data_IF_682223764807
#
_entry.id   IF_682223764807
#
_cell.length_a   1.000
_cell.length_b   1.000
_cell.length_c   1.000
_cell.angle_alpha   90.00
_cell.angle_beta   90.00
_cell.angle_gamma   90.00
#
_symmetry.space_group_name_H-M   'P 1'
#
loop_
_entity.id
_entity.type
_entity.pdbx_description
1 polymer ?
#
# COMPACT_ATOMS: atom_id res chain seq x y z
N UNK A 1 -4.01 -21.08 -65.13
CA UNK A 1 -3.49 -20.28 -65.13
C UNK A 1 -3.60 -19.88 -63.74
N UNK A 2 -2.62 -20.32 -62.85
CA UNK A 2 -2.09 -19.98 -62.00
C UNK A 2 -1.37 -18.71 -61.72
N UNK A 3 -2.46 -17.70 -60.78
CA UNK A 3 -1.89 -16.43 -60.79
C UNK A 3 -1.26 -15.96 -59.97
N UNK A 4 0.51 -15.20 -60.15
CA UNK A 4 1.55 -15.18 -59.51
C UNK A 4 1.08 -14.58 -58.33
N UNK A 5 0.85 -15.57 -56.87
CA UNK A 5 1.19 -15.23 -55.54
C UNK A 5 1.52 -13.99 -55.37
N UNK A 6 1.07 -12.81 -54.66
CA UNK A 6 1.85 -11.87 -55.07
C UNK A 6 2.51 -11.95 -53.28
N UNK A 7 3.86 -12.30 -53.21
CA UNK A 7 4.56 -11.96 -52.17
C UNK A 7 4.71 -10.72 -51.05
N UNK A 8 4.12 -10.90 -50.32
CA UNK A 8 3.89 -9.52 -49.60
C UNK A 8 5.46 -9.23 -49.19
N UNK A 9 5.50 -7.87 -48.91
CA UNK A 9 6.88 -7.30 -48.75
C UNK A 9 7.33 -8.04 -47.13
N UNK A 10 8.38 -8.28 -46.72
CA UNK A 10 8.82 -8.34 -45.65
C UNK A 10 8.75 -7.45 -44.43
N UNK A 11 8.65 -5.83 -44.81
CA UNK A 11 8.55 -4.97 -44.57
C UNK A 11 6.60 -4.66 -44.23
N UNK A 12 5.75 -5.40 -44.72
CA UNK A 12 4.44 -4.94 -44.92
C UNK A 12 3.93 -5.40 -43.55
N UNK A 13 2.94 -4.73 -42.59
CA UNK A 13 2.63 -5.62 -41.22
C UNK A 13 3.48 -5.35 -40.73
N UNK A 14 4.76 -4.48 -39.79
CA UNK A 14 5.41 -4.70 -39.28
C UNK A 14 4.65 -4.15 -38.15
N UNK A 15 4.45 -4.25 -37.25
CA UNK A 15 4.01 -3.63 -35.87
C UNK A 15 4.13 -2.41 -35.31
N UNK A 16 3.66 -1.60 -34.81
CA UNK A 16 3.98 -0.16 -34.39
C UNK A 16 5.27 -0.31 -33.69
N UNK A 17 6.86 0.47 -33.68
CA UNK A 17 7.57 0.23 -32.75
C UNK A 17 7.18 0.66 -31.02
N UNK A 18 8.02 -0.60 -30.85
CA UNK A 18 7.61 -0.40 -28.95
C UNK A 18 8.99 0.24 -28.42
N UNK A 19 9.20 1.44 -27.67
CA UNK A 19 9.62 2.18 -27.17
C UNK A 19 10.55 1.36 -25.55
N UNK A 20 9.68 0.91 -24.69
CA UNK A 20 9.59 0.51 -23.51
C UNK A 20 9.72 1.43 -22.40
N UNK A 21 9.78 3.09 -23.38
CA UNK A 21 9.11 3.87 -21.88
C UNK A 21 8.31 3.84 -21.43
N UNK A 22 7.16 3.13 -21.34
CA UNK A 22 5.76 3.16 -20.63
C UNK A 22 5.67 1.78 -20.35
N UNK A 23 5.68 1.22 -19.05
CA UNK A 23 5.92 0.17 -18.79
C UNK A 23 4.56 -0.35 -17.95
N UNK A 24 3.80 -1.20 -19.16
CA UNK A 24 2.10 -1.16 -18.77
C UNK A 24 2.17 -2.96 -19.63
N UNK A 25 2.14 -3.86 -19.03
CA UNK A 25 1.58 -5.69 -19.35
C UNK A 25 0.51 -5.17 -20.53
N UNK A 26 -0.01 -4.48 -20.70
CA UNK A 26 -1.59 -4.96 -21.47
C UNK A 26 -0.77 -4.23 -23.23
N UNK A 27 -0.55 -3.17 -22.82
CA UNK A 27 1.15 -2.65 -23.85
C UNK A 27 1.85 -3.37 -24.97
N UNK A 28 2.74 -4.39 -23.65
CA UNK A 28 3.69 -4.94 -23.59
C UNK A 28 3.41 -6.47 -24.53
N UNK A 29 1.94 -7.05 -23.83
CA UNK A 29 1.48 -8.23 -24.62
C UNK A 29 0.65 -8.00 -25.80
N UNK A 30 -0.24 -6.58 -25.71
CA UNK A 30 -0.86 -6.53 -26.90
C UNK A 30 0.71 -6.23 -27.91
N UNK A 31 1.45 -5.56 -28.08
CA UNK A 31 2.53 -5.50 -29.16
C UNK A 31 3.33 -7.24 -29.16
N UNK A 32 3.67 -7.77 -28.21
CA UNK A 32 3.99 -9.02 -28.47
C UNK A 32 2.85 -10.11 -29.41
N UNK A 33 1.45 -9.75 -29.13
CA UNK A 33 0.83 -10.50 -29.72
C UNK A 33 0.62 -10.43 -31.35
N UNK A 34 0.81 -8.78 -31.40
CA UNK A 34 0.90 -8.44 -33.21
C UNK A 34 1.80 -9.08 -33.82
N UNK A 35 2.86 -8.75 -33.03
CA UNK A 35 4.57 -9.74 -33.52
C UNK A 35 3.93 -11.13 -33.61
N UNK A 36 3.35 -11.93 -32.98
CA UNK A 36 3.18 -13.07 -33.36
C UNK A 36 1.74 -13.27 -34.48
N UNK A 37 1.42 -12.60 -34.69
CA UNK A 37 0.00 -12.52 -35.40
C UNK A 37 1.10 -12.26 -37.20
N UNK A 38 2.18 -11.16 -37.10
CA UNK A 38 3.08 -11.14 -38.00
C UNK A 38 3.96 -12.56 -38.75
N UNK A 39 4.52 -13.03 -37.27
CA UNK A 39 4.73 -14.52 -37.66
C UNK A 39 4.29 -15.47 -37.89
N UNK A 40 3.11 -15.90 -37.80
CA UNK A 40 2.03 -16.36 -38.23
C UNK A 40 1.48 -16.12 -39.88
N UNK A 41 0.94 -14.67 -40.23
CA UNK A 41 0.96 -14.10 -41.47
C UNK A 41 2.62 -14.51 -42.63
N UNK A 42 3.88 -14.63 -41.85
CA UNK A 42 4.68 -15.29 -42.25
C UNK A 42 5.12 -16.93 -42.81
N UNK A 43 4.50 -17.35 -41.72
CA UNK A 43 4.81 -18.82 -41.79
C UNK A 43 6.29 -18.70 -40.79
N UNK A 44 6.30 -18.01 -40.20
CA UNK A 44 7.73 -18.11 -39.25
C UNK A 44 7.21 -18.50 -38.01
N UNK A 45 6.27 -19.08 -37.18
CA UNK A 45 5.79 -18.96 -36.15
C UNK A 45 6.47 -20.34 -35.49
N UNK A 46 6.99 -21.26 -35.85
CA UNK A 46 7.54 -22.34 -35.98
C UNK A 46 8.76 -22.15 -36.19
N UNK A 47 10.21 -21.76 -35.13
CA UNK A 47 11.70 -21.87 -36.11
C UNK A 47 12.04 -23.39 -36.17
N UNK A 48 12.56 -23.91 -37.24
CA UNK A 48 12.66 -25.44 -36.76
C UNK A 48 14.74 -25.53 -36.86
N UNK A 49 14.93 -24.29 -36.65
CA UNK A 49 16.82 -23.97 -35.98
C UNK A 49 17.01 -23.58 -35.46
N UNK A 50 17.87 -22.83 -34.77
CA UNK A 50 18.62 -21.89 -33.94
C UNK A 50 19.05 -20.75 -35.20
N UNK A 51 19.01 -21.28 -36.22
CA UNK A 51 19.34 -19.89 -37.33
C UNK A 51 18.26 -18.63 -37.87
N UNK A 52 16.91 -19.89 -37.79
CA UNK A 52 15.49 -19.48 -37.67
C UNK A 52 15.32 -18.40 -36.29
N UNK A 53 15.55 -19.07 -35.37
CA UNK A 53 14.84 -18.31 -33.89
C UNK A 53 15.94 -17.27 -34.03
N UNK A 54 17.17 -17.19 -34.10
CA UNK A 54 18.54 -15.63 -34.31
C UNK A 54 17.62 -14.80 -35.48
N UNK A 55 16.75 -15.26 -36.12
CA UNK A 55 15.93 -14.53 -37.40
C UNK A 55 15.01 -13.78 -37.13
N UNK A 56 14.32 -14.76 -36.52
CA UNK A 56 12.90 -13.90 -35.76
C UNK A 56 13.61 -12.82 -34.57
N UNK A 57 14.49 -13.32 -34.02
CA UNK A 57 15.04 -11.82 -33.03
C UNK A 57 15.44 -10.66 -33.42
N UNK A 58 15.85 -10.86 -34.55
CA UNK A 58 16.43 -10.07 -35.42
C UNK A 58 15.13 -9.12 -36.05
N UNK A 59 13.89 -9.88 -36.39
CA UNK A 59 12.85 -9.08 -37.09
C UNK A 59 11.87 -7.99 -35.68
N UNK A 60 12.21 -9.07 -34.34
CA UNK A 60 11.84 -8.34 -32.96
C UNK A 60 12.47 -6.78 -32.80
N UNK A 61 13.63 -7.14 -33.12
CA UNK A 61 14.59 -6.47 -32.74
C UNK A 61 14.19 -4.86 -33.55
N UNK A 62 13.88 -5.13 -34.84
CA UNK A 62 13.13 -4.01 -35.24
C UNK A 62 11.64 -3.66 -35.07
N UNK A 63 11.01 -4.25 -34.41
CA UNK A 63 10.14 -3.58 -33.75
C UNK A 63 10.27 -3.14 -32.58
N UNK A 64 11.49 -3.24 -31.80
CA UNK A 64 11.40 -2.29 -30.76
C UNK A 64 12.70 -1.32 -30.66
N UNK A 65 12.26 0.07 -30.05
CA UNK A 65 13.48 1.53 -30.48
C UNK A 65 13.53 1.36 -28.68
N UNK A 66 14.06 2.88 -28.30
CA UNK A 66 14.50 3.12 -27.22
C UNK A 66 15.60 1.82 -26.18
N UNK A 67 14.77 2.02 -25.26
CA UNK A 67 15.08 1.42 -24.01
C UNK A 67 15.22 -0.31 -24.55
N UNK A 68 13.82 -0.50 -25.10
CA UNK A 68 13.97 -2.20 -25.56
C UNK A 68 14.77 -2.28 -25.94
N UNK A 69 14.97 -1.75 -27.48
CA UNK A 69 15.85 -2.21 -28.23
C UNK A 69 16.79 -2.30 -27.60
N UNK A 70 17.69 -1.38 -26.51
CA UNK A 70 18.94 -1.47 -25.97
C UNK A 70 19.25 -2.81 -24.99
N UNK A 71 17.73 -3.07 -24.28
CA UNK A 71 17.90 -4.43 -23.47
C UNK A 71 17.96 -5.84 -23.84
N UNK A 72 17.51 -6.20 -25.31
CA UNK A 72 17.86 -7.07 -26.09
C UNK A 72 18.83 -7.18 -26.59
N UNK A 73 19.82 -6.68 -27.00
CA UNK A 73 20.83 -6.32 -27.00
C UNK A 73 21.97 -7.25 -26.61
N UNK A 74 22.41 -7.89 -26.77
CA UNK A 74 23.66 -9.11 -25.83
C UNK A 74 22.52 -10.45 -25.19
N UNK A 75 21.19 -10.30 -25.41
CA UNK A 75 20.36 -11.56 -25.00
C UNK A 75 20.50 -12.70 -25.92
N UNK A 76 20.62 -13.70 -25.70
CA UNK A 76 19.90 -15.41 -26.47
C UNK A 76 18.86 -15.73 -25.95
N UNK A 77 18.33 -16.58 -26.49
CA UNK A 77 16.84 -16.85 -26.13
C UNK A 77 16.59 -18.50 -26.89
N UNK A 78 16.36 -19.27 -26.09
CA UNK A 78 16.73 -20.90 -26.47
C UNK A 78 15.25 -21.07 -27.67
N UNK A 79 14.12 -19.97 -27.01
CA UNK A 79 12.87 -20.22 -27.41
C UNK A 79 12.02 -19.21 -28.08
N UNK A 80 11.34 -18.93 -28.52
CA UNK A 80 10.50 -17.74 -28.79
C UNK A 80 9.85 -17.74 -27.29
N UNK A 81 9.45 -18.81 -26.63
CA UNK A 81 8.42 -18.36 -25.46
C UNK A 81 9.60 -18.26 -24.70
N UNK A 82 10.65 -18.38 -24.22
CA UNK A 82 11.66 -17.93 -23.30
C UNK A 82 12.15 -16.00 -23.87
N UNK A 83 11.84 -15.85 -25.12
CA UNK A 83 11.91 -14.12 -25.96
C UNK A 83 10.33 -13.77 -24.94
N UNK A 84 9.40 -14.52 -25.40
CA UNK A 84 8.21 -13.64 -24.76
C UNK A 84 8.51 -13.66 -23.38
N UNK A 85 8.23 -14.77 -22.62
CA UNK A 85 8.50 -14.85 -21.45
C UNK A 85 9.65 -13.23 -20.44
N UNK A 86 11.13 -13.20 -20.99
CA UNK A 86 12.24 -12.24 -20.60
C UNK A 86 11.46 -10.88 -21.29
N UNK A 87 10.77 -10.88 -21.89
CA UNK A 87 10.24 -9.34 -22.84
C UNK A 87 9.19 -9.14 -21.43
N UNK A 88 7.76 -9.97 -21.39
CA UNK A 88 7.11 -9.61 -20.84
C UNK A 88 7.25 -9.39 -19.18
N UNK A 89 8.31 -9.89 -18.94
CA UNK A 89 8.83 -9.88 -17.18
C UNK A 89 9.97 -8.57 -17.12
N UNK A 90 10.39 -8.23 -18.25
CA UNK A 90 11.16 -7.07 -18.57
C UNK A 90 10.44 -5.68 -18.40
N UNK A 91 9.10 -5.58 -19.34
CA UNK A 91 8.70 -4.11 -19.41
C UNK A 91 7.01 -4.17 -19.13
N UNK A 92 6.35 -5.94 -18.41
CA UNK A 92 5.26 -5.92 -17.19
C UNK A 92 5.98 -5.68 -15.65
N UNK A 93 5.20 -4.86 -15.19
CA UNK A 93 5.69 -4.23 -13.60
C UNK A 93 5.08 -5.37 -13.06
N UNK A 94 5.77 -6.77 -13.29
CA UNK A 94 5.12 -7.52 -12.13
C UNK A 94 5.93 -7.19 -11.12
N UNK A 95 6.82 -7.36 -10.94
CA UNK A 95 7.82 -6.53 -9.72
C UNK A 95 7.30 -5.59 -9.17
N UNK A 96 6.54 -4.71 -9.69
CA UNK A 96 5.72 -3.32 -8.85
C UNK A 96 4.32 -4.04 -8.57
N UNK A 97 3.74 -5.31 -9.00
CA UNK A 97 2.36 -5.74 -8.75
C UNK A 97 2.83 -6.93 -7.31
N UNK A 98 3.76 -7.04 -6.94
CA UNK A 98 4.52 -8.00 -5.64
C UNK A 98 4.43 -6.78 -4.62
N UNK A 99 5.33 -5.68 -5.01
CA UNK A 99 5.32 -4.91 -4.25
C UNK A 99 4.00 -3.98 -3.95
N UNK A 100 3.33 -4.01 -4.37
CA UNK A 100 1.88 -3.31 -4.54
C UNK A 100 1.13 -3.91 -3.44
N UNK A 101 1.01 -5.67 -4.07
CA UNK A 101 -0.11 -6.66 -2.77
C UNK A 101 1.23 -6.73 -1.79
N UNK A 102 2.53 -6.73 -1.52
CA UNK A 102 2.90 -6.20 -0.36
C UNK A 102 2.10 -5.28 0.65
N UNK A 103 2.64 -3.94 0.20
CA UNK A 103 2.21 -2.80 0.37
C UNK A 103 0.89 -2.31 0.62
N UNK A 104 -0.18 -3.29 -0.12
CA UNK A 104 -1.63 -3.07 0.17
C UNK A 104 -1.87 -3.05 2.14
N UNK A 105 -2.58 -1.77 2.37
CA UNK A 105 -2.60 -1.45 4.23
C UNK A 105 -4.06 -1.57 3.68
N UNK A 106 -5.28 -1.75 4.87
CA UNK A 106 -6.71 -1.17 5.05
C UNK A 106 -6.51 -0.02 5.28
N UNK A 107 -7.71 0.72 4.41
CA UNK A 107 -8.05 1.93 4.59
C UNK A 107 -9.11 2.37 5.42
N UNK A 108 -8.91 2.91 6.06
CA UNK A 108 -10.04 3.55 6.83
C UNK A 108 -11.39 4.07 6.06
N UNK A 109 -12.20 3.30 6.65
CA UNK A 109 -13.87 3.70 5.40
C UNK A 109 -14.12 2.66 4.84
N UNK A 110 -13.19 2.15 4.25
CA UNK A 110 -13.47 1.10 3.35
C UNK A 110 -14.28 -0.38 3.88
N UNK A 111 -15.23 -1.38 2.93
CA UNK A 111 -15.62 -2.72 3.58
C UNK A 111 -14.58 -3.47 3.64
N UNK A 112 -14.97 -4.40 4.34
CA UNK A 112 -14.52 -5.85 4.56
C UNK A 112 -14.22 -6.56 3.02
N UNK A 113 -15.29 -6.77 2.35
CA UNK A 113 -15.69 -7.04 1.19
C UNK A 113 -14.83 -6.34 0.05
N UNK A 114 -14.89 -4.77 0.19
CA UNK A 114 -13.72 -3.93 -0.70
C UNK A 114 -12.54 -4.28 -0.97
N UNK A 115 -11.70 -4.15 0.20
CA UNK A 115 -10.86 -4.78 0.54
C UNK A 115 -10.10 -6.13 0.59
N UNK A 116 -10.91 -7.11 0.92
CA UNK A 116 -10.40 -8.13 0.11
C UNK A 116 -10.58 -8.70 -1.30
N UNK A 117 -11.47 -7.81 -2.31
CA UNK A 117 -11.21 -7.50 -3.45
C UNK A 117 -10.62 -7.44 -4.12
N UNK A 118 -10.28 -6.23 -3.63
CA UNK A 118 -8.33 -5.58 -3.75
C UNK A 118 -7.75 -6.43 -3.59
N UNK A 119 -7.35 -7.27 -2.64
CA UNK A 119 -6.29 -8.31 -2.63
C UNK A 119 -6.27 -9.27 -3.56
N UNK A 120 -7.29 -9.81 -3.57
CA UNK A 120 -7.90 -11.25 -4.29
C UNK A 120 -7.70 -11.19 -6.19
N UNK A 121 -7.79 -9.62 -6.63
CA UNK A 121 -7.64 -8.80 -7.69
C UNK A 121 -6.07 -9.24 -7.89
N UNK A 122 -5.23 -8.14 -7.03
CA UNK A 122 -3.85 -8.42 -6.85
C UNK A 122 -3.47 -9.73 -7.09
N UNK A 123 -3.91 -10.63 -6.36
CA UNK A 123 -3.48 -12.02 -5.79
C UNK A 123 -3.35 -13.13 -7.51
N UNK A 124 -4.66 -12.47 -8.07
CA UNK A 124 -5.34 -13.50 -9.21
C UNK A 124 -3.63 -12.39 -10.06
N UNK A 125 -3.72 -11.41 -10.20
CA UNK A 125 -2.47 -11.40 -11.25
C UNK A 125 -1.22 -11.74 -11.22
N UNK A 126 -0.97 -11.86 -9.84
CA UNK A 126 0.49 -12.53 -8.95
C UNK A 126 0.34 -14.59 -9.16
N UNK A 127 -0.61 -15.15 -9.52
CA UNK A 127 -0.95 -16.23 -9.27
C UNK A 127 -1.03 -17.18 -7.96
N UNK A 128 -1.10 -16.56 -6.98
CA UNK A 128 -1.41 -16.83 -5.50
C UNK A 128 -2.57 -17.37 -5.14
N UNK A 129 -2.93 -18.58 -4.51
CA UNK A 129 -3.82 -19.14 -4.17
C UNK A 129 -4.68 -18.37 -2.79
N UNK A 130 -5.92 -19.26 -2.54
CA UNK A 130 -6.74 -18.52 -1.52
C UNK A 130 -6.53 -18.70 -0.14
N UNK A 131 -5.24 -19.45 0.26
CA UNK A 131 -4.54 -19.57 1.98
C UNK A 131 -4.11 -18.48 1.35
N UNK A 132 -2.97 -17.83 0.32
CA UNK A 132 -2.16 -16.45 0.59
C UNK A 132 -2.84 -15.29 0.62
N UNK A 133 -3.86 -15.12 -0.44
CA UNK A 133 -5.02 -14.48 -0.36
C UNK A 133 -5.99 -14.59 1.26
N UNK A 134 -5.95 -15.35 2.26
CA UNK A 134 -6.68 -14.99 3.38
C UNK A 134 -5.32 -14.70 4.71
N UNK A 135 -3.97 -15.26 4.43
CA UNK A 135 -3.09 -14.97 5.59
C UNK A 135 -2.50 -13.28 5.14
N UNK A 136 -2.60 -12.90 3.73
CA UNK A 136 -2.69 -11.64 3.22
C UNK A 136 -3.40 -10.17 4.01
N UNK A 137 -5.18 -10.77 3.73
CA UNK A 137 -6.22 -10.80 3.96
C UNK A 137 -6.21 -10.04 5.98
N UNK A 138 -5.97 -10.72 6.58
CA UNK A 138 -5.60 -10.76 7.93
C UNK A 138 -4.27 -10.40 8.64
N UNK A 139 -3.50 -10.01 7.60
CA UNK A 139 -1.87 -9.30 8.03
C UNK A 139 -2.59 -7.89 7.75
N UNK A 140 -3.30 -7.75 6.94
CA UNK A 140 -3.28 -6.12 6.80
C UNK A 140 -4.27 -5.51 7.12
N UNK A 141 -4.90 -6.37 8.22
CA UNK A 141 -6.62 -5.54 9.04
C UNK A 141 -5.19 -4.78 10.51
N UNK A 142 -6.43 -4.03 11.09
CA UNK A 142 -5.63 -2.98 11.86
C UNK A 142 -5.70 -4.01 13.34
N UNK A 143 -4.26 -4.49 13.66
CA UNK A 143 -4.07 -5.47 14.77
C UNK A 143 -5.18 -5.83 16.38
N UNK A 144 -6.28 -4.71 16.33
CA UNK A 144 -6.97 -4.90 17.30
C UNK A 144 -8.35 -5.99 16.39
N UNK A 145 -8.26 -5.60 15.01
CA UNK A 145 -9.42 -6.20 14.18
C UNK A 145 -9.26 -7.84 14.26
N UNK A 146 -7.71 -7.92 13.98
CA UNK A 146 -6.93 -9.15 13.16
C UNK A 146 -7.33 -10.06 14.62
N UNK A 147 -6.75 -9.68 15.88
CA UNK A 147 -7.24 -10.53 17.25
C UNK A 147 -8.33 -10.95 17.32
N UNK A 148 -9.70 -10.13 17.57
CA UNK A 148 -10.94 -10.49 17.29
C UNK A 148 -11.60 -11.14 16.54
N UNK A 149 -11.18 -11.11 15.49
CA UNK A 149 -11.63 -11.76 14.31
C UNK A 149 -10.80 -13.44 14.28
N UNK A 150 -9.62 -13.36 14.50
CA UNK A 150 -8.87 -15.04 15.07
C UNK A 150 -9.42 -15.50 16.42
N UNK A 151 -9.79 -14.90 17.55
CA UNK A 151 -10.50 -15.68 18.16
C UNK A 151 -11.68 -16.24 18.38
N UNK A 152 -13.03 -15.79 17.34
CA UNK A 152 -13.92 -15.36 16.58
C UNK A 152 -14.76 -16.54 16.14
N UNK A 153 -13.45 -16.82 15.12
CA UNK A 153 -13.14 -17.87 13.45
C UNK A 153 -12.39 -19.15 13.78
N UNK A 154 -13.06 -20.52 14.28
CA UNK A 154 -12.12 -21.51 14.47
C UNK A 154 -11.87 -22.19 13.35
N UNK A 155 -12.74 -21.46 12.44
CA UNK A 155 -12.76 -22.51 10.82
C UNK A 155 -12.40 -21.59 10.17
N UNK A 156 -10.92 -21.85 9.42
CA UNK A 156 -10.51 -20.94 8.39
C UNK A 156 -10.76 -20.42 6.96
N UNK A 157 -12.23 -20.24 7.21
CA UNK A 157 -12.43 -20.05 6.23
C UNK A 157 -12.77 -18.46 5.38
N UNK A 158 -12.79 -18.03 4.38
CA UNK A 158 -12.25 -16.34 4.12
C UNK A 158 -13.79 -15.65 4.25
N UNK A 159 -14.56 -16.54 3.92
CA UNK A 159 -16.27 -16.21 4.15
C UNK A 159 -16.40 -15.52 5.47
N UNK A 160 -16.29 -16.69 6.47
CA UNK A 160 -16.37 -16.08 7.85
C UNK A 160 -15.38 -14.93 8.33
N UNK A 161 -14.18 -14.71 7.94
CA UNK A 161 -13.26 -14.21 7.89
C UNK A 161 -13.66 -12.82 8.05
N UNK A 162 -13.98 -12.65 6.77
CA UNK A 162 -14.47 -11.42 6.27
C UNK A 162 -15.78 -10.78 6.90
N UNK A 163 -16.87 -11.73 6.90
CA UNK A 163 -18.04 -11.14 7.71
C UNK A 163 -17.73 -11.01 8.98
N UNK A 164 -17.08 -11.71 10.23
CA UNK A 164 -16.45 -11.07 11.22
C UNK A 164 -15.95 -9.49 10.92
N UNK A 165 -15.17 -10.03 9.94
CA UNK A 165 -14.40 -8.43 9.82
C UNK A 165 -15.29 -7.05 9.90
N UNK A 166 -16.12 -7.62 8.92
CA UNK A 166 -17.48 -6.57 8.40
C UNK A 166 -18.05 -5.86 10.44
N UNK A 167 -18.50 -6.91 11.00
CA UNK A 167 -19.36 -7.04 12.17
C UNK A 167 -18.10 -5.76 12.95
N UNK A 168 -16.52 -6.10 13.46
CA UNK A 168 -16.12 -5.72 14.19
C UNK A 168 -16.40 -4.52 13.76
N UNK A 169 -15.70 -3.55 12.14
CA UNK A 169 -16.35 -2.13 11.79
C UNK A 169 -17.34 -1.63 12.16
N UNK A 170 -18.40 -2.22 11.72
CA UNK A 170 -19.49 -1.64 12.29
C UNK A 170 -19.83 -1.33 13.63
N UNK A 171 -19.37 -2.57 14.49
CA UNK A 171 -19.42 -1.96 15.77
C UNK A 171 -18.70 -1.10 16.02
N UNK A 172 -17.17 -0.76 15.88
CA UNK A 172 -16.34 0.50 15.52
C UNK A 172 -17.33 1.72 14.93
N UNK A 173 -17.84 1.54 14.68
CA UNK A 173 -18.34 2.84 14.20
C UNK A 173 -19.90 3.20 14.78
N UNK A 174 -20.35 2.58 14.92
CA UNK A 174 -21.80 2.59 16.30
C UNK A 174 -21.14 3.64 17.57
N UNK A 175 -19.85 3.01 18.19
CA UNK A 175 -19.12 3.58 19.30
C UNK A 175 -18.62 4.77 19.28
N UNK A 176 -18.61 5.85 17.70
CA UNK A 176 -17.97 6.76 17.19
C UNK A 176 -19.21 7.76 16.71
N UNK A 177 -20.43 7.27 16.62
CA UNK A 177 -21.88 8.02 16.51
C UNK A 177 -22.51 8.02 17.89
N UNK A 178 -22.52 6.95 18.67
CA UNK A 178 -23.17 6.72 19.85
C UNK A 178 -22.16 7.71 21.05
N UNK A 179 -21.77 8.57 20.84
CA UNK A 179 -22.30 10.05 21.71
C UNK A 179 -23.05 9.73 22.15
N UNK A 180 -24.12 9.10 23.09
CA UNK A 180 -25.35 8.32 23.78
C UNK A 180 -25.25 10.00 24.35
N UNK A 181 -25.49 11.25 24.19
CA UNK A 181 -26.75 12.00 24.56
C UNK A 181 -27.73 10.81 25.31
N UNK A 182 -27.57 10.45 26.56
CA UNK A 182 -28.61 10.35 27.35
C UNK A 182 -29.39 11.41 27.67
N UNK A 183 -30.15 12.09 26.68
CA UNK A 183 -31.43 12.84 27.18
C UNK A 183 -31.82 12.05 28.40
N UNK A 184 -31.44 13.03 29.32
CA UNK A 184 -32.25 12.42 30.70
C UNK A 184 -33.34 13.11 30.42
N UNK A 185 -34.14 11.92 30.01
CA UNK A 185 -35.82 12.31 29.90
C UNK A 185 -36.52 12.05 30.84
N UNK A 186 -36.62 13.20 31.69
CA UNK A 186 -37.43 13.60 32.99
C UNK A 186 -38.32 12.50 33.13
N UNK A 187 -38.08 11.30 33.36
CA UNK A 187 -38.92 10.20 33.87
C UNK A 187 -39.82 10.87 34.94
N UNK A 188 -41.00 11.04 34.13
CA UNK A 188 -42.14 11.14 35.61
C UNK A 188 -41.91 10.32 36.02
N UNK A 189 -42.15 10.75 37.86
CA UNK A 189 -41.88 9.51 38.67
C UNK A 189 -43.01 8.62 39.00
N UNK A 190 -42.99 7.49 38.26
CA UNK A 190 -43.91 6.28 38.68
C UNK A 190 -43.26 5.93 39.71
N UNK A 191 -44.39 5.75 40.80
CA UNK A 191 -44.24 5.62 42.19
C UNK A 191 -43.59 4.27 42.35
N UNK A 192 -42.31 3.86 41.81
CA UNK A 192 -41.83 2.64 41.99
C UNK A 192 -41.66 2.28 43.61
N UNK A 193 -42.60 2.09 44.50
CA UNK A 193 -42.68 1.52 45.92
C UNK A 193 -42.25 0.22 45.62
N UNK A 194 -42.82 -0.56 45.26
CA UNK A 194 -42.73 -2.03 44.84
C UNK A 194 -41.66 -2.18 45.06
N UNK A 195 -40.40 -1.33 44.14
CA UNK A 195 -39.31 -2.09 44.05
C UNK A 195 -38.46 -1.77 44.95
N UNK A 196 -38.96 -0.65 45.86
CA UNK A 196 -38.10 -0.29 46.95
C UNK A 196 -38.20 -1.43 48.11
N UNK A 197 -39.15 -1.74 48.67
CA UNK A 197 -39.88 -3.28 49.21
C UNK A 197 -39.52 -3.98 48.94
N UNK A 198 -39.03 -4.14 47.56
CA UNK A 198 -38.56 -5.98 47.21
C UNK A 198 -36.59 -5.64 47.47
N UNK A 199 -36.45 -4.40 47.35
CA UNK A 199 -34.90 -4.14 47.71
C UNK A 199 -35.06 -4.35 49.54
N UNK A 200 -35.57 -3.45 49.86
CA UNK A 200 -35.54 -4.12 51.58
C UNK A 200 -36.14 -5.39 52.01
N UNK A 201 -36.54 -6.22 51.35
CA UNK A 201 -37.16 -7.62 51.22
C UNK A 201 -35.63 -8.18 51.53
N UNK A 202 -34.91 -8.49 50.13
CA UNK A 202 -33.84 -8.90 50.13
C UNK A 202 -32.75 -8.43 50.59
N UNK A 203 -32.48 -7.49 51.23
CA UNK A 203 -31.29 -7.09 52.39
C UNK A 203 -31.77 -7.68 53.57
N UNK A 204 -33.37 -7.81 54.08
CA UNK A 204 -33.67 -8.26 55.42
C UNK A 204 -33.29 -10.34 55.17
N UNK A 205 -33.37 -10.45 54.04
CA UNK A 205 -33.03 -12.17 53.42
C UNK A 205 -31.25 -12.08 53.95
N UNK A 206 -30.51 -11.29 53.59
CA UNK A 206 -29.03 -11.23 53.54
C UNK A 206 -28.85 -11.13 54.94
N UNK A 207 -29.06 -10.71 55.73
CA UNK A 207 -29.06 -10.31 57.02
C UNK A 207 -29.03 -11.68 58.23
N UNK A 208 -30.23 -12.25 57.49
CA UNK A 208 -30.48 -13.60 58.36
C UNK A 208 -29.67 -14.36 58.08
N UNK A 209 -29.53 -14.65 56.84
CA UNK A 209 -28.52 -15.58 56.28
C UNK A 209 -26.90 -15.59 57.08
N UNK A 210 -27.27 -14.33 56.93
CA UNK A 210 -25.50 -13.77 57.94
C UNK A 210 -25.17 -14.40 59.17
N UNK A 211 -26.40 -14.31 59.76
CA UNK A 211 -26.21 -14.09 61.53
C UNK A 211 -26.26 -16.07 61.45
N UNK A 212 -26.51 -16.94 60.68
CA UNK A 212 -26.85 -18.39 60.79
C UNK A 212 -25.14 -18.98 60.43
N UNK A 213 -24.34 -18.01 59.98
CA UNK A 213 -23.01 -19.10 59.81
C UNK A 213 -21.99 -18.48 60.79
N UNK A 214 -22.29 -19.56 62.18
CA UNK A 214 -21.37 -19.31 62.89
C UNK A 214 -20.41 -20.33 63.13
N UNK A 215 -19.02 -19.83 63.01
CA UNK A 215 -17.30 -19.97 63.44
C UNK A 215 -17.00 -21.58 63.00
N UNK A 216 -16.52 -21.32 62.29
CA UNK A 216 -15.22 -22.11 61.77
C UNK A 216 -13.86 -21.17 61.85
N UNK A 217 -13.41 -20.78 62.55
CA UNK A 217 -11.61 -20.00 61.68
C UNK A 217 -10.82 -20.89 61.98
N UNK A 218 -10.23 -21.28 60.96
CA UNK A 218 -8.93 -21.76 60.51
C UNK A 218 -7.86 -20.95 60.30
N UNK A 219 -7.40 -20.51 61.14
CA UNK A 219 -6.15 -20.07 61.17
C UNK A 219 -4.93 -20.99 60.27
N UNK A 220 -4.23 -19.78 59.34
CA UNK A 220 -2.97 -20.78 58.57
C UNK A 220 -2.03 -19.32 58.70
N UNK A 221 -0.95 -19.99 59.40
CA UNK A 221 0.31 -19.07 59.59
C UNK A 221 1.07 -18.23 58.34
N UNK A 222 1.45 -17.26 58.67
CA UNK A 222 2.09 -16.77 58.18
C UNK A 222 3.72 -17.16 57.71
N UNK A 223 3.55 -16.81 56.45
CA UNK A 223 5.43 -17.38 56.09
C UNK A 223 6.42 -15.79 55.20
N UNK A 224 7.27 -15.34 55.78
CA UNK A 224 8.14 -14.96 55.60
C UNK A 224 8.63 -15.19 54.09
N UNK A 225 9.89 -14.33 53.66
CA UNK A 225 10.55 -14.59 52.42
C UNK A 225 10.39 -13.77 51.44
N UNK A 226 11.08 -12.87 50.71
CA UNK A 226 12.30 -11.97 50.78
C UNK A 226 12.72 -11.06 50.07
N UNK A 227 13.21 -9.98 50.85
CA UNK A 227 13.80 -8.75 50.60
C UNK A 227 14.94 -9.53 50.26
N UNK A 228 15.60 -9.02 48.82
CA UNK A 228 16.82 -8.66 48.37
C UNK A 228 17.13 -7.29 47.44
N UNK A 229 18.65 -7.19 48.04
CA UNK A 229 18.90 -6.14 48.40
C UNK A 229 19.64 -5.18 46.62
N UNK A 230 19.86 -3.79 47.71
CA UNK A 230 20.40 -2.98 47.15
C UNK A 230 22.12 -3.40 47.31
N UNK A 231 22.75 -3.14 46.76
CA UNK A 231 24.52 -3.24 46.50
C UNK A 231 24.91 -1.88 45.91
N UNK A 232 25.23 -0.89 47.06
CA UNK A 232 26.55 -0.16 47.38
C UNK A 232 27.25 0.58 45.71
N UNK A 233 27.26 2.14 46.70
CA UNK A 233 28.23 3.21 46.13
C UNK A 233 29.65 2.82 46.25
N UNK A 234 30.51 3.24 45.56
CA UNK A 234 32.05 3.26 46.59
C UNK A 234 32.82 4.24 45.22
N UNK A 235 32.81 5.48 45.48
CA UNK A 235 33.75 5.99 45.30
C UNK A 235 35.37 6.21 43.97
N UNK A 236 35.96 7.00 43.96
CA UNK A 236 36.42 8.12 44.03
C UNK A 236 36.90 8.93 42.90
N UNK A 237 36.91 10.05 42.57
CA UNK A 237 38.01 11.05 41.95
C UNK A 237 37.56 12.16 41.41
N UNK A 238 38.79 13.56 42.10
CA UNK A 238 37.65 14.77 41.90
C UNK A 238 39.22 15.36 40.56
N UNK A 239 38.52 16.73 40.43
CA UNK A 239 38.94 17.64 39.36
C UNK A 239 38.74 17.45 37.99
N UNK A 240 37.88 18.57 37.62
CA UNK A 240 38.20 20.06 36.98
C UNK A 240 36.95 20.71 36.73
N UNK A 241 36.76 22.19 36.76
CA UNK A 241 35.97 22.86 37.07
C UNK A 241 34.91 23.34 35.62
N UNK A 242 33.95 23.82 35.26
CA UNK A 242 33.22 24.79 34.28
C UNK A 242 33.81 25.01 32.86
N UNK A 243 32.62 24.55 32.31
CA UNK A 243 32.20 26.24 31.90
C UNK A 243 30.40 25.63 31.35
N UNK A 244 29.50 25.60 31.76
CA UNK A 244 28.35 27.13 31.66
C UNK A 244 28.12 27.19 30.12
N UNK A 245 26.59 26.68 29.60
CA UNK A 245 25.51 26.92 28.97
C UNK A 245 24.63 25.85 28.75
N UNK A 246 23.41 26.50 30.23
CA UNK A 246 22.17 26.62 29.19
C UNK A 246 21.12 25.44 28.94
N UNK A 247 20.60 25.08 30.09
CA UNK A 247 19.17 24.78 29.90
C UNK A 247 18.34 24.85 29.02
N UNK A 248 18.02 24.23 27.85
CA UNK A 248 16.58 24.41 28.03
C UNK A 248 16.17 22.56 27.48
N UNK A 249 15.27 22.03 28.09
CA UNK A 249 14.03 21.04 27.42
C UNK A 249 13.98 20.70 25.88
N UNK A 250 13.54 19.76 25.82
CA UNK A 250 12.72 18.92 25.36
C UNK A 250 12.84 17.55 25.11
N UNK A 251 12.34 17.17 26.60
CA UNK A 251 11.52 15.98 26.83
C UNK A 251 10.00 16.07 25.67
N UNK A 252 10.31 15.29 24.57
CA UNK A 252 8.92 15.08 23.88
C UNK A 252 9.22 13.73 23.03
N UNK A 253 8.74 12.39 23.83
CA UNK A 253 7.68 11.92 23.64
C UNK A 253 7.59 11.07 22.60
N UNK A 254 7.65 9.65 23.14
CA UNK A 254 7.51 8.62 22.26
C UNK A 254 5.72 8.54 21.69
N UNK A 255 5.88 9.52 20.40
CA UNK A 255 4.98 9.56 19.67
C UNK A 255 4.84 8.62 17.95
N UNK A 256 4.52 7.94 17.89
CA UNK A 256 4.07 7.06 16.37
C UNK A 256 4.77 8.41 15.50
N UNK A 257 5.85 7.94 14.71
CA UNK A 257 5.79 8.91 13.56
C UNK A 257 5.26 8.64 12.12
N UNK A 258 4.07 9.85 12.40
CA UNK A 258 3.75 9.59 10.78
C UNK A 258 4.27 10.51 10.19
N UNK A 259 4.86 10.06 8.93
CA UNK A 259 5.89 10.48 8.26
C UNK A 259 5.29 11.39 7.85
N UNK A 260 5.84 12.82 8.16
CA UNK A 260 5.07 14.38 7.81
C UNK A 260 5.72 14.69 6.64
N UNK A 261 4.73 14.83 5.33
CA UNK A 261 4.65 14.99 4.13
C UNK A 261 5.65 16.76 4.63
N UNK A 262 6.14 16.96 3.21
CA UNK A 262 6.18 18.70 3.60
C UNK A 262 5.32 19.31 2.82
N UNK A 263 4.28 20.04 3.26
CA UNK A 263 3.00 20.64 2.19
C UNK A 263 3.73 21.05 0.82
N UNK A 264 4.72 21.18 0.41
CA UNK A 264 4.98 22.08 -0.65
C UNK A 264 5.74 21.23 -1.48
N UNK A 265 6.44 20.40 -1.45
CA UNK A 265 7.44 19.15 -2.24
C UNK A 265 6.53 17.62 -2.14
N UNK A 266 6.03 17.38 -1.23
CA UNK A 266 5.19 15.78 -0.69
C UNK A 266 6.28 15.16 -0.29
N UNK A 267 7.31 15.44 -0.14
CA UNK A 267 7.90 14.49 -0.13
C UNK A 267 8.41 14.10 1.31
N UNK A 268 8.50 12.55 1.77
CA UNK A 268 8.54 12.28 3.15
C UNK A 268 9.82 12.91 3.90
N UNK A 269 9.80 13.96 4.87
CA UNK A 269 11.30 13.71 6.00
C UNK A 269 12.06 15.33 5.67
N UNK A 270 11.45 16.04 4.21
CA UNK A 270 11.61 17.12 4.08
C UNK A 270 10.95 18.33 5.33
N UNK A 271 11.80 18.65 5.72
CA UNK A 271 11.03 20.66 6.34
C UNK A 271 10.38 21.04 5.63
N UNK A 272 9.57 22.25 5.88
CA UNK A 272 9.22 23.50 4.87
C UNK A 272 10.47 24.31 4.85
N UNK A 273 11.40 23.98 6.09
CA UNK A 273 12.25 25.19 5.55
C UNK A 273 13.39 24.51 4.79
N UNK A 274 13.43 23.40 4.68
CA UNK A 274 14.60 23.05 3.88
C UNK A 274 14.09 23.21 2.02
N UNK A 275 12.45 22.70 2.07
CA UNK A 275 11.92 23.33 0.57
C UNK A 275 11.37 24.71 0.18
N UNK A 276 11.66 25.69 1.19
CA UNK A 276 11.70 26.85 0.64
C UNK A 276 13.18 27.19 0.88
N UNK A 277 13.79 26.74 1.23
CA UNK A 277 15.89 27.17 0.74
C UNK A 277 16.04 26.88 -0.74
N UNK A 278 15.84 25.47 -0.63
CA UNK A 278 15.88 24.52 -1.85
C UNK A 278 15.30 25.65 -3.26
N UNK A 279 13.77 26.01 -2.67
CA UNK A 279 13.18 27.18 -4.27
C UNK A 279 14.18 27.79 -4.33
N UNK A 280 14.64 28.89 -3.10
CA UNK A 280 15.27 30.33 -3.15
C UNK A 280 16.81 30.04 -4.21
N UNK A 281 17.08 28.62 -3.58
CA UNK A 281 18.48 27.98 -4.55
C UNK A 281 18.47 28.21 -5.83
N UNK A 282 16.79 27.09 -6.36
CA UNK A 282 16.50 27.26 -7.37
C UNK A 282 16.50 28.76 -8.48
N UNK A 283 16.01 29.66 -8.12
CA UNK A 283 15.30 30.49 -8.32
C UNK A 283 16.62 31.83 -8.34
N UNK A 284 17.46 31.22 -7.41
CA UNK A 284 19.40 32.09 -7.35
C UNK A 284 19.90 31.35 -9.01
N UNK A 285 19.69 30.28 -9.52
CA UNK A 285 20.59 29.51 -10.24
C UNK A 285 20.03 29.90 -11.47
N UNK A 286 18.39 30.04 -11.71
CA UNK A 286 17.92 30.49 -12.87
C UNK A 286 18.25 31.96 -13.11
N UNK A 287 18.37 33.56 -12.07
CA UNK A 287 18.91 34.64 -12.32
C UNK A 287 20.63 34.31 -12.87
N UNK A 288 21.06 33.56 -12.30
CA UNK A 288 22.32 33.60 -12.88
C UNK A 288 22.69 32.74 -14.57
N UNK A 289 21.79 32.25 -14.68
CA UNK A 289 21.02 31.95 -16.20
C UNK A 289 21.09 33.02 -17.35
N UNK A 290 20.47 33.99 -16.83
CA UNK A 290 20.36 34.87 -17.36
C UNK A 290 18.57 34.90 -18.22
N UNK A 291 18.19 33.47 -18.02
CA UNK A 291 16.59 33.42 -18.32
C UNK A 291 15.50 34.42 -17.63
N UNK A 292 15.22 35.60 -17.95
CA UNK A 292 14.66 35.78 -17.38
C UNK A 292 13.53 35.81 -17.63
N UNK A 293 12.55 35.36 -16.96
CA UNK A 293 11.09 34.63 -17.50
C UNK A 293 9.66 35.95 -17.87
N UNK A 294 10.17 37.01 -17.75
CA UNK A 294 9.39 37.53 -18.34
C UNK A 294 9.60 38.53 -19.93
N UNK A 295 10.91 38.44 -20.32
CA UNK A 295 11.09 38.33 -22.07
C UNK A 295 10.48 38.09 -23.03
N UNK A 296 9.92 37.06 -22.50
CA UNK A 296 9.17 35.90 -23.52
C UNK A 296 7.64 36.65 -23.94
N UNK A 297 7.17 37.80 -23.42
CA UNK A 297 5.42 38.06 -23.72
C UNK A 297 5.33 39.35 -24.55
N UNK A 298 6.40 39.73 -25.25
CA UNK A 298 6.23 40.83 -26.46
C UNK A 298 6.85 40.47 -27.81
N UNK A 299 6.12 39.71 -28.44
CA UNK A 299 6.49 39.46 -29.66
C UNK A 299 4.50 39.19 -29.96
N UNK A 300 4.08 40.03 -30.34
CA UNK A 300 2.82 39.55 -31.32
C UNK A 300 3.09 39.06 -32.53
N UNK A 301 2.19 37.75 -32.88
CA UNK A 301 1.93 36.99 -34.31
C UNK A 301 1.94 38.24 -35.41
N UNK A 302 2.37 38.40 -36.16
CA UNK A 302 2.55 39.12 -37.03
C UNK A 302 1.24 38.27 -38.31
N UNK A 303 0.18 38.71 -38.14
CA UNK A 303 -1.18 38.53 -38.98
C UNK A 303 -0.70 39.32 -40.37
N UNK A 304 0.03 38.79 -41.30
CA UNK A 304 -0.13 39.30 -42.94
C UNK A 304 -0.38 37.97 -43.71
N UNK A 305 -1.75 38.37 -44.26
CA UNK A 305 -2.35 38.14 -45.52
C UNK A 305 -2.18 37.08 -46.75
N UNK A 306 -2.38 35.89 -47.16
CA UNK A 306 -3.23 35.31 -48.04
C UNK A 306 -4.31 34.78 -48.70
N UNK A 307 -5.02 35.65 -48.60
CA UNK A 307 -5.97 35.65 -49.84
C UNK A 307 -5.82 34.96 -50.84
N UNK A 308 -5.70 33.60 -51.24
CA UNK A 308 -5.38 32.93 -52.61
C UNK A 308 -7.07 32.15 -52.69
N UNK A 309 -7.83 33.49 -53.33
CA UNK A 309 -9.14 32.67 -54.19
C UNK A 309 -8.35 32.06 -55.66
N UNK A 310 -8.15 31.00 -56.00
CA UNK A 310 -8.94 30.76 -57.62
C UNK A 310 -8.47 29.21 -57.83
N UNK A 311 -9.66 28.99 -59.10
CA UNK A 311 -9.15 27.76 -59.09
C UNK A 311 -10.09 26.40 -58.67
#
# INVERSE_FOLDING_TARGET
MAQPQQRLRVTDFLPTRFCGDKIDRDLCTAHFYTFVDYLEAHDLHEPADEAALHNVVQLFKRSLQGSARLWIEGKVFETLQDLQTSFINRFSPSHSQFAQFESITYTRGESAEQHLSKISQLAQIIGYGEDQVRDKFLSTLPPKCRTAVLMSTPDNNLETIVSRTQCFFDLQNEKASRELSFSSQEVNPVPNAAIYDEIAQLKGQLETLNMSQGYYSHSTPSRNRSQSPSVNKADESPDRPTSRSQNRRDNSSRYYRRKIFCDYCLYPGHTWRQCRKRQRDLEERQRQRGEDPKSERANPPNSDQGISQDF
#
